data_IF_041841523960
#
_entry.id   IF_041841523960
#
_cell.length_a   1.000
_cell.length_b   1.000
_cell.length_c   1.000
_cell.angle_alpha   90.00
_cell.angle_beta   90.00
_cell.angle_gamma   90.00
#
_symmetry.space_group_name_H-M   'P 1'
#
loop_
_entity.id
_entity.type
_entity.pdbx_description
1 polymer ?
#
# COMPACT_ATOMS: atom_id res chain seq x y z
N UNK A 1 -0.84 -17.58 13.85
CA UNK A 1 -0.99 -15.88 13.56
C UNK A 1 -0.99 -15.96 12.15
N UNK A 2 -0.11 -16.54 11.02
CA UNK A 2 -0.29 -16.48 9.59
C UNK A 2 -1.35 -17.27 9.19
N UNK A 3 -1.56 -18.21 9.75
CA UNK A 3 -3.00 -19.12 9.51
C UNK A 3 -4.23 -18.63 9.24
N UNK A 4 -4.74 -16.82 9.79
CA UNK A 4 -5.88 -16.48 9.70
C UNK A 4 -5.25 -15.07 8.94
N UNK A 5 -4.68 -15.09 7.79
CA UNK A 5 -3.73 -13.83 6.83
C UNK A 5 -5.37 -14.33 5.89
N UNK A 6 -5.33 -15.61 5.08
CA UNK A 6 -6.14 -15.94 4.25
C UNK A 6 -7.77 -15.60 4.48
N UNK A 7 -7.91 -16.27 6.00
CA UNK A 7 -9.47 -15.87 6.68
C UNK A 7 -9.92 -14.97 6.41
N UNK A 8 -9.55 -13.85 7.37
CA UNK A 8 -9.36 -12.51 7.41
C UNK A 8 -10.16 -11.63 6.23
N UNK A 9 -8.80 -11.85 5.13
CA UNK A 9 -8.91 -11.05 4.28
C UNK A 9 -10.17 -11.87 3.34
N UNK A 10 -10.25 -12.96 3.34
CA UNK A 10 -11.06 -13.67 2.41
C UNK A 10 -13.12 -13.26 3.04
N UNK A 11 -12.63 -13.49 5.03
CA UNK A 11 -14.20 -12.97 5.29
C UNK A 11 -14.59 -11.41 5.08
N UNK A 12 -13.75 -10.81 5.30
CA UNK A 12 -13.61 -9.31 5.00
C UNK A 12 -14.61 -8.98 3.62
N UNK A 13 -13.88 -9.57 2.65
CA UNK A 13 -14.20 -9.40 1.40
C UNK A 13 -15.69 -10.24 0.87
N UNK A 14 -16.21 -10.64 1.60
CA UNK A 14 -17.28 -11.41 1.52
C UNK A 14 -18.04 -11.22 2.27
N UNK A 15 -17.80 -10.00 3.53
CA UNK A 15 -18.64 -8.84 3.97
C UNK A 15 -18.77 -7.60 3.39
N UNK A 16 -18.04 -6.87 3.13
CA UNK A 16 -17.55 -6.05 1.67
C UNK A 16 -18.55 -6.23 0.81
N UNK A 17 -18.88 -6.91 0.23
CA UNK A 17 -19.55 -7.07 -0.61
C UNK A 17 -21.28 -7.54 -0.47
N UNK A 18 -21.39 -7.40 0.88
CA UNK A 18 -22.91 -8.33 1.49
C UNK A 18 -23.33 -9.77 1.54
N UNK A 19 -22.06 -10.41 1.25
CA UNK A 19 -22.11 -11.60 1.21
C UNK A 19 -22.20 -12.58 2.74
N UNK A 20 -23.65 -12.83 3.08
CA UNK A 20 -22.94 -13.70 3.95
C UNK A 20 -22.56 -15.40 3.80
N UNK A 21 -21.78 -15.38 5.12
CA UNK A 21 -21.55 -17.24 4.74
C UNK A 21 -22.59 -17.89 4.31
N UNK A 22 -23.74 -18.33 4.66
CA UNK A 22 -24.47 -18.88 4.10
C UNK A 22 -24.74 -18.82 2.60
N UNK A 23 -24.92 -17.42 2.44
CA UNK A 23 -24.93 -17.04 1.13
C UNK A 23 -23.68 -17.84 0.53
N UNK A 24 -22.66 -17.17 0.35
CA UNK A 24 -21.56 -17.78 0.06
C UNK A 24 -21.41 -19.26 -0.09
N UNK A 25 -21.60 -19.89 1.08
CA UNK A 25 -21.42 -21.72 1.06
C UNK A 25 -22.24 -22.11 -0.08
N UNK A 26 -23.61 -21.24 -0.40
CA UNK A 26 -24.86 -21.97 -1.63
C UNK A 26 -24.18 -21.61 -2.81
N UNK A 27 -23.41 -20.47 -2.96
CA UNK A 27 -22.83 -19.94 -4.35
C UNK A 27 -21.99 -20.87 -4.93
N UNK A 28 -21.35 -21.42 -4.03
CA UNK A 28 -19.56 -22.19 -4.16
C UNK A 28 -19.98 -23.75 -3.95
N UNK A 29 -21.00 -24.11 -3.70
CA UNK A 29 -21.06 -25.50 -3.17
C UNK A 29 -20.74 -26.30 -2.39
N UNK A 30 -20.64 -25.47 -1.28
CA UNK A 30 -19.82 -26.04 -0.13
C UNK A 30 -20.45 -26.30 0.93
N UNK A 31 -19.80 -26.90 2.19
CA UNK A 31 -20.68 -27.74 3.59
C UNK A 31 -19.88 -26.07 4.09
N UNK A 32 -21.31 -25.39 5.04
CA UNK A 32 -21.34 -23.93 6.19
C UNK A 32 -20.62 -24.44 7.31
N UNK A 33 -20.20 -25.35 7.38
CA UNK A 33 -19.32 -25.46 8.46
C UNK A 33 -17.80 -25.69 8.28
N UNK A 34 -17.88 -26.42 6.99
CA UNK A 34 -16.26 -26.44 6.62
C UNK A 34 -15.70 -24.95 6.11
N UNK A 35 -17.14 -24.24 5.01
CA UNK A 35 -16.41 -22.29 5.15
C UNK A 35 -16.13 -21.93 6.44
N UNK A 36 -17.15 -22.08 7.27
CA UNK A 36 -16.62 -20.97 9.06
C UNK A 36 -15.43 -21.59 9.52
N UNK A 37 -15.17 -23.00 9.56
CA UNK A 37 -14.07 -23.38 9.99
C UNK A 37 -12.27 -22.56 9.04
N UNK A 38 -12.63 -22.50 7.78
CA UNK A 38 -11.59 -21.84 7.29
C UNK A 38 -11.81 -20.43 7.33
N UNK A 39 -13.09 -20.00 7.29
CA UNK A 39 -13.12 -18.49 7.34
C UNK A 39 -12.87 -17.52 8.86
N UNK A 40 -12.26 -19.07 9.82
CA UNK A 40 -12.14 -18.24 11.10
C UNK A 40 -11.00 -18.82 11.10
N UNK A 41 -10.10 -19.18 10.41
CA UNK A 41 -8.72 -19.47 10.18
C UNK A 41 -8.39 -21.04 11.38
N UNK A 42 -9.27 -21.66 11.32
CA UNK A 42 -9.39 -22.96 11.83
C UNK A 42 -8.74 -24.11 11.15
N UNK A 43 -9.20 -23.49 9.43
CA UNK A 43 -8.82 -24.90 8.90
C UNK A 43 -8.35 -23.96 7.95
N UNK A 44 -6.89 -24.41 7.27
CA UNK A 44 -6.33 -24.05 6.18
C UNK A 44 -7.54 -24.51 4.51
N UNK A 45 -7.70 -23.61 3.63
CA UNK A 45 -8.43 -23.59 2.37
C UNK A 45 -7.89 -24.61 1.50
N UNK A 46 -8.23 -25.27 1.13
CA UNK A 46 -8.37 -25.84 -0.18
C UNK A 46 -7.68 -25.34 -1.47
N UNK A 47 -6.79 -25.52 -2.08
CA UNK A 47 -6.70 -24.94 -3.75
C UNK A 47 -8.08 -24.76 -4.28
N UNK A 48 -9.02 -25.73 -4.41
CA UNK A 48 -10.19 -25.38 -5.03
C UNK A 48 -10.96 -24.13 -4.02
N UNK A 49 -11.08 -24.55 -2.90
CA UNK A 49 -12.02 -23.12 -2.06
C UNK A 49 -11.22 -22.22 -2.26
N UNK A 50 -9.72 -21.67 -2.07
CA UNK A 50 -9.07 -20.52 -2.65
C UNK A 50 -9.69 -19.83 -3.51
N UNK A 51 -9.86 -20.29 -5.09
CA UNK A 51 -10.39 -20.41 -6.18
C UNK A 51 -11.77 -19.81 -6.46
N UNK A 52 -12.73 -20.59 -5.39
CA UNK A 52 -13.91 -20.32 -5.72
C UNK A 52 -14.57 -19.13 -4.51
N UNK A 53 -13.70 -18.71 -3.28
CA UNK A 53 -13.92 -17.20 -3.14
C UNK A 53 -13.22 -16.43 -3.57
N UNK A 54 -11.88 -16.32 -4.35
CA UNK A 54 -11.52 -15.77 -5.57
C UNK A 54 -12.82 -14.89 -5.95
N UNK A 55 -12.91 -15.94 -7.07
CA UNK A 55 -14.01 -15.69 -8.33
C UNK A 55 -14.96 -15.20 -7.75
N UNK A 56 -16.19 -15.79 -6.09
CA UNK A 56 -17.23 -15.04 -5.89
C UNK A 56 -16.73 -13.92 -5.55
N UNK A 57 -15.97 -13.15 -4.62
CA UNK A 57 -15.04 -11.72 -4.53
C UNK A 57 -14.50 -11.31 -5.59
N UNK A 58 -14.49 -11.78 -6.97
CA UNK A 58 -13.66 -11.26 -7.70
C UNK A 58 -12.35 -10.39 -7.38
N UNK A 59 -11.83 -11.17 -6.88
CA UNK A 59 -10.28 -10.95 -6.65
C UNK A 59 -9.19 -11.17 -7.36
N UNK A 60 -9.31 -11.50 -8.60
CA UNK A 60 -8.68 -11.97 -9.62
C UNK A 60 -7.29 -12.96 -9.73
N UNK A 61 -7.64 -13.88 -9.17
CA UNK A 61 -6.48 -14.69 -8.30
C UNK A 61 -5.37 -14.30 -7.14
N UNK A 62 -5.78 -13.15 -6.66
CA UNK A 62 -4.61 -12.25 -5.28
C UNK A 62 -5.43 -13.02 -4.47
N UNK A 63 -6.69 -13.87 -4.21
CA UNK A 63 -6.55 -14.71 -3.00
C UNK A 63 -5.63 -15.63 -2.83
N UNK A 64 -5.72 -16.67 -4.41
CA UNK A 64 -5.12 -17.74 -4.79
C UNK A 64 -4.08 -17.44 -4.01
N UNK A 65 -3.20 -16.65 -4.34
CA UNK A 65 -1.92 -15.89 -4.23
C UNK A 65 -1.59 -15.76 -2.59
N UNK A 66 -2.33 -14.94 -1.98
CA UNK A 66 -2.21 -15.01 -0.12
C UNK A 66 -2.42 -16.37 -0.10
N UNK A 67 -3.13 -17.40 -0.49
CA UNK A 67 -3.21 -18.83 -0.26
C UNK A 67 -2.44 -19.78 -0.07
N UNK A 68 -1.57 -19.61 -1.51
CA UNK A 68 -0.39 -19.55 -1.49
C UNK A 68 0.82 -18.88 -0.54
N UNK A 69 0.95 -18.24 -0.47
CA UNK A 69 1.94 -17.11 0.40
C UNK A 69 1.69 -17.64 1.79
N UNK A 70 0.77 -18.33 2.33
CA UNK A 70 0.00 -18.34 3.60
C UNK A 70 -0.06 -20.03 3.43
N UNK A 71 0.28 -21.21 2.80
CA UNK A 71 0.62 -22.26 2.97
C UNK A 71 1.10 -22.99 3.89
N UNK A 72 1.06 -24.37 4.47
CA UNK A 72 0.92 -24.71 5.62
C UNK A 72 2.75 -24.94 6.18
N UNK A 73 3.59 -25.06 5.01
CA UNK A 73 4.98 -25.18 5.08
C UNK A 73 5.11 -23.09 5.96
N UNK A 74 5.08 -22.27 4.91
CA UNK A 74 5.42 -20.98 5.59
C UNK A 74 4.36 -20.68 6.90
N UNK A 75 3.22 -21.19 7.17
CA UNK A 75 2.81 -21.50 8.39
C UNK A 75 3.71 -22.31 9.81
N UNK A 76 4.33 -23.11 9.20
CA UNK A 76 5.31 -24.01 10.20
C UNK A 76 6.14 -23.42 10.21
N UNK A 77 7.02 -23.11 9.17
CA UNK A 77 7.92 -22.11 9.65
C UNK A 77 8.05 -20.69 10.52
N UNK A 78 6.98 -20.17 10.02
CA UNK A 78 6.61 -18.89 10.84
C UNK A 78 6.24 -19.33 12.36
N UNK A 79 5.15 -20.43 12.76
CA UNK A 79 5.83 -21.00 14.17
C UNK A 79 7.09 -21.46 14.82
N UNK A 80 8.17 -21.82 14.07
CA UNK A 80 9.07 -22.26 14.36
C UNK A 80 9.98 -21.15 14.81
N UNK A 81 10.12 -19.60 14.11
CA UNK A 81 10.82 -18.57 14.50
C UNK A 81 9.95 -18.00 15.25
N UNK A 82 8.80 -17.91 15.76
CA UNK A 82 8.75 -17.56 17.03
C UNK A 82 8.62 -17.90 18.26
N UNK A 83 9.06 -19.50 18.13
CA UNK A 83 10.20 -20.08 19.43
C UNK A 83 10.97 -20.06 19.54
N UNK A 84 12.20 -19.48 18.66
CA UNK A 84 13.08 -19.16 18.50
C UNK A 84 13.78 -17.69 17.48
N UNK A 85 13.28 -16.27 18.00
CA UNK A 85 13.14 -15.20 17.12
C UNK A 85 14.55 -14.80 17.27
N UNK A 86 15.69 -15.39 17.88
CA UNK A 86 17.02 -14.57 17.51
C UNK A 86 17.97 -15.83 16.19
N UNK A 87 16.81 -16.52 15.80
CA UNK A 87 16.89 -17.48 14.69
C UNK A 87 16.39 -17.54 13.06
N UNK A 88 16.12 -16.49 12.64
CA UNK A 88 15.08 -15.84 12.12
C UNK A 88 15.95 -16.43 11.14
N UNK A 89 15.76 -17.11 9.73
CA UNK A 89 16.23 -17.08 8.41
C UNK A 89 15.82 -16.62 7.37
N UNK A 90 16.73 -17.07 6.35
CA UNK A 90 16.38 -16.01 5.10
C UNK A 90 15.02 -16.50 4.50
N UNK A 91 14.51 -17.72 4.98
CA UNK A 91 13.07 -18.39 4.75
C UNK A 91 12.17 -17.62 4.81
N UNK A 92 12.24 -17.43 6.24
CA UNK A 92 11.28 -16.55 7.17
C UNK A 92 10.96 -15.15 6.99
N UNK A 93 12.47 -14.69 6.39
CA UNK A 93 12.15 -13.11 5.65
C UNK A 93 11.22 -13.28 4.64
N UNK A 94 11.37 -14.22 3.45
CA UNK A 94 10.94 -14.23 2.27
C UNK A 94 9.00 -14.76 2.67
N UNK A 95 8.98 -15.55 3.45
CA UNK A 95 7.49 -15.33 3.50
C UNK A 95 6.81 -14.51 3.90
N UNK A 96 7.27 -13.38 5.34
CA UNK A 96 6.81 -12.42 5.23
C UNK A 96 6.53 -11.15 4.33
N UNK A 97 7.53 -11.25 3.36
CA UNK A 97 7.87 -10.51 2.11
C UNK A 97 6.96 -10.64 1.19
N UNK A 98 6.60 -12.13 1.03
CA UNK A 98 5.76 -12.53 0.08
C UNK A 98 4.41 -12.42 0.07
N UNK A 99 3.99 -12.31 1.69
CA UNK A 99 2.68 -12.45 1.97
C UNK A 99 2.71 -10.64 2.45
N UNK A 100 3.10 -9.90 2.26
CA UNK A 100 2.77 -8.57 2.48
C UNK A 100 2.66 -8.32 0.47
N UNK A 101 3.35 -8.60 -0.51
CA UNK A 101 3.26 -8.19 -1.19
C UNK A 101 1.64 -9.03 -1.93
N UNK A 102 1.29 -10.04 -1.84
CA UNK A 102 0.28 -10.94 -2.07
C UNK A 102 -1.08 -9.78 -1.45
N UNK A 103 -0.77 -9.51 0.07
CA UNK A 103 -1.55 -8.33 0.12
C UNK A 103 -1.97 -7.26 -0.47
N UNK A 104 -0.64 -6.41 -0.61
CA UNK A 104 -0.82 -5.13 -1.71
C UNK A 104 -1.71 -5.51 -3.02
N UNK A 105 -1.10 -6.53 -3.42
CA UNK A 105 -1.62 -6.88 -4.79
C UNK A 105 -3.41 -7.18 -4.70
N UNK A 106 -3.86 -7.72 -3.48
CA UNK A 106 -5.06 -8.30 -3.12
C UNK A 106 -5.67 -7.14 -2.96
N UNK A 107 -5.23 -5.95 -2.40
CA UNK A 107 -5.57 -4.80 -1.91
C UNK A 107 -5.92 -3.70 -3.80
N UNK A 108 -5.28 -3.89 -4.00
CA UNK A 108 -5.40 -3.33 -5.84
C UNK A 108 -7.12 -3.75 -6.05
N UNK A 109 -7.10 -4.86 -5.91
CA UNK A 109 -8.65 -5.27 -6.40
C UNK A 109 -10.00 -5.19 -5.18
N UNK A 110 -9.69 -5.22 -4.17
CA UNK A 110 -10.48 -5.66 -3.38
C UNK A 110 -11.10 -4.25 -2.31
N UNK A 111 -10.05 -3.79 -2.50
CA UNK A 111 -9.94 -2.20 -1.67
C UNK A 111 -9.19 -2.18 -0.22
N UNK A 112 -8.52 -1.03 0.78
CA UNK A 112 -8.17 -1.36 1.87
C UNK A 112 -8.72 -1.50 2.57
N UNK A 113 -10.19 -1.39 2.86
CA UNK A 113 -11.22 -1.86 4.05
C UNK A 113 -11.26 -3.73 4.15
N UNK A 114 -11.17 -4.49 2.77
CA UNK A 114 -10.82 -5.48 3.23
C UNK A 114 -9.75 -6.44 3.42
N UNK A 115 -8.63 -5.42 3.46
CA UNK A 115 -7.32 -6.21 3.64
C UNK A 115 -6.84 -5.78 4.98
N UNK A 116 -7.11 -4.57 5.56
CA UNK A 116 -6.47 -4.10 6.90
C UNK A 116 -7.15 -5.17 8.16
N UNK A 117 -8.12 -5.69 7.98
CA UNK A 117 -8.34 -6.72 9.53
C UNK A 117 -6.90 -7.60 9.05
N UNK A 118 -6.59 -8.25 7.80
CA UNK A 118 -5.38 -9.38 8.37
C UNK A 118 -4.36 -8.64 8.10
N UNK A 119 -3.86 -7.42 7.96
CA UNK A 119 -2.71 -7.19 8.09
C UNK A 119 -2.72 -6.19 9.85
N UNK A 120 -3.71 -6.02 10.01
CA UNK A 120 -3.93 -5.99 11.45
C UNK A 120 -3.55 -7.00 12.33
N UNK A 121 -4.01 -8.34 12.16
CA UNK A 121 -3.82 -9.39 12.84
C UNK A 121 -2.71 -9.61 13.38
N UNK A 122 -1.10 -9.22 11.98
CA UNK A 122 -0.43 -9.69 11.76
C UNK A 122 0.87 -9.21 12.18
N UNK A 123 0.59 -7.90 12.42
CA UNK A 123 1.38 -7.00 13.14
C UNK A 123 2.29 -7.40 14.32
N UNK A 124 1.38 -7.84 15.47
CA UNK A 124 2.06 -8.63 16.62
C UNK A 124 3.07 -9.10 16.39
N UNK A 125 2.46 -10.55 15.93
CA UNK A 125 3.99 -11.30 15.14
C UNK A 125 5.42 -10.82 14.89
N UNK A 126 4.60 -10.14 14.04
CA UNK A 126 5.98 -8.94 13.35
C UNK A 126 6.79 -8.38 13.92
N UNK A 127 5.91 -7.17 14.96
CA UNK A 127 6.90 -6.84 15.96
C UNK A 127 7.72 -7.49 16.68
N UNK A 128 6.93 -8.68 17.41
CA UNK A 128 7.54 -9.43 18.47
C UNK A 128 8.67 -10.38 17.85
N UNK A 129 9.36 -10.64 16.73
CA UNK A 129 10.12 -11.28 15.47
C UNK A 129 11.01 -9.75 15.22
N UNK A 130 10.71 -9.16 15.46
CA UNK A 130 11.89 -7.73 15.03
C UNK A 130 12.45 -7.40 16.14
N UNK A 131 11.55 -7.37 17.46
CA UNK A 131 12.51 -7.06 18.39
C UNK A 131 13.17 -7.92 18.66
N UNK A 132 13.04 -9.12 18.78
CA UNK A 132 13.72 -10.53 19.12
C UNK A 132 14.76 -10.97 18.06
N UNK A 133 14.77 -10.33 17.12
CA UNK A 133 15.93 -11.11 15.76
C UNK A 133 17.04 -10.33 15.92
N UNK A 134 17.88 -11.33 15.46
CA UNK A 134 19.45 -11.65 15.82
C UNK A 134 20.13 -12.15 14.47
N UNK A 135 21.36 -11.80 14.38
CA UNK A 135 22.62 -12.35 13.66
C UNK A 135 21.93 -11.68 12.06
N UNK A 136 22.88 -12.49 11.31
CA UNK A 136 22.81 -12.10 9.96
C UNK A 136 21.54 -11.81 8.94
N UNK A 137 20.21 -12.13 9.19
CA UNK A 137 19.01 -11.99 8.79
C UNK A 137 18.38 -10.98 9.90
N UNK A 138 18.75 -10.50 10.88
CA UNK A 138 17.84 -9.56 11.32
C UNK A 138 17.44 -7.92 10.74
N UNK A 139 18.73 -7.67 9.96
CA UNK A 139 18.55 -6.25 8.91
C UNK A 139 17.41 -6.04 8.09
N UNK A 140 17.34 -7.27 7.16
CA UNK A 140 16.90 -7.84 6.13
C UNK A 140 15.20 -8.06 7.02
N UNK A 141 15.05 -8.61 7.90
CA UNK A 141 14.02 -8.96 8.81
C UNK A 141 13.28 -7.68 9.58
N UNK A 142 14.10 -7.00 9.90
CA UNK A 142 13.51 -5.60 10.24
C UNK A 142 13.35 -4.40 8.91
N UNK A 143 13.78 -4.51 8.16
CA UNK A 143 13.41 -3.76 6.49
C UNK A 143 12.25 -4.40 6.44
N UNK A 144 11.27 -5.82 6.25
CA UNK A 144 10.28 -6.07 6.27
C UNK A 144 9.35 -6.11 7.28
N UNK A 145 9.91 -5.75 8.43
CA UNK A 145 8.97 -5.17 9.45
C UNK A 145 8.09 -3.69 9.73
N UNK A 146 9.74 -3.06 8.74
CA UNK A 146 9.44 -1.50 8.54
C UNK A 146 8.34 -1.42 7.01
N UNK A 147 8.53 -2.28 6.13
CA UNK A 147 7.46 -2.06 5.07
C UNK A 147 6.29 -2.58 5.63
N UNK A 148 6.21 -3.16 6.54
CA UNK A 148 5.10 -3.92 6.66
C UNK A 148 4.19 -2.84 7.68
N UNK A 149 4.80 -2.16 8.77
CA UNK A 149 3.88 -1.31 9.48
C UNK A 149 4.08 0.03 8.50
N UNK A 150 4.91 0.66 7.75
CA UNK A 150 4.54 1.74 7.00
C UNK A 150 3.26 1.70 5.55
N UNK A 151 3.17 0.03 5.00
CA UNK A 151 2.05 0.04 4.52
C UNK A 151 0.46 -0.16 5.26
N UNK A 152 0.91 -0.81 6.70
CA UNK A 152 -0.56 -0.78 7.48
C UNK A 152 -0.63 0.60 7.98
N UNK A 153 0.18 1.58 7.95
CA UNK A 153 -0.06 2.89 8.23
C UNK A 153 -0.79 3.77 7.28
N UNK A 154 -0.39 3.19 5.83
CA UNK A 154 -1.12 3.57 4.55
C UNK A 154 -2.61 3.03 4.50
N UNK A 155 -2.77 2.12 4.91
CA UNK A 155 -4.16 1.41 5.14
C UNK A 155 -4.56 2.32 5.79
N UNK A 156 -4.62 2.32 7.24
CA UNK A 156 -5.49 3.36 8.03
C UNK A 156 -5.21 4.59 7.53
N UNK A 157 -4.30 5.39 6.65
CA UNK A 157 -4.96 6.86 6.05
C UNK A 157 -5.89 6.54 4.82
N UNK A 158 -5.73 5.44 3.98
CA UNK A 158 -6.56 5.45 3.25
C UNK A 158 -8.32 5.56 3.22
N UNK A 159 -8.38 4.54 4.82
CA UNK A 159 -9.93 4.70 5.65
C UNK A 159 -9.84 5.88 6.33
N UNK A 160 -9.29 6.72 6.63
CA UNK A 160 -9.15 8.28 7.47
C UNK A 160 -8.91 7.96 8.59
N UNK A 161 -8.58 6.59 9.43
CA UNK A 161 -8.07 6.51 10.31
C UNK A 161 -6.93 7.20 10.68
N UNK A 162 -6.56 8.37 10.40
CA UNK A 162 -5.58 9.25 10.45
C UNK A 162 -4.68 9.34 11.77
N UNK A 163 -4.86 9.20 12.77
CA UNK A 163 -4.15 8.98 13.97
C UNK A 163 -3.12 7.66 13.78
N UNK A 164 -4.22 6.72 14.05
CA UNK A 164 -3.29 5.61 13.41
C UNK A 164 -2.50 5.35 12.07
N UNK A 165 -2.78 5.85 11.52
CA UNK A 165 -1.65 5.89 10.24
C UNK A 165 -0.20 6.22 10.55
N UNK A 166 -0.48 7.63 11.42
CA UNK A 166 0.43 8.60 11.79
C UNK A 166 1.45 7.73 12.58
N UNK A 167 0.72 7.40 14.21
CA UNK A 167 1.67 5.80 15.14
C UNK A 167 2.24 5.10 13.66
N UNK A 168 1.80 4.65 13.31
CA UNK A 168 2.63 2.83 12.01
C UNK A 168 3.42 3.78 11.44
N UNK A 169 3.19 4.98 10.98
CA UNK A 169 4.10 5.48 10.00
C UNK A 169 5.35 5.95 10.29
N UNK A 170 5.43 6.67 11.63
CA UNK A 170 6.55 6.94 12.41
C UNK A 170 7.62 5.79 12.84
N UNK A 171 6.46 4.79 13.64
CA UNK A 171 7.35 3.63 14.03
C UNK A 171 8.36 2.91 12.86
N UNK A 172 7.52 2.92 11.75
CA UNK A 172 7.75 2.41 10.29
C UNK A 172 9.45 3.34 9.77
N UNK A 173 9.51 4.36 10.00
CA UNK A 173 10.69 5.10 9.78
C UNK A 173 11.62 4.82 11.03
N UNK A 174 11.05 5.32 12.05
CA UNK A 174 12.22 4.55 13.00
C UNK A 174 13.00 3.30 12.73
N UNK A 175 11.88 2.23 12.75
CA UNK A 175 12.70 0.76 12.65
C UNK A 175 13.19 0.20 10.80
N UNK A 176 13.03 1.55 9.90
CA UNK A 176 13.75 1.42 8.63
C UNK A 176 15.24 1.96 8.67
N UNK A 177 15.29 3.05 9.47
CA UNK A 177 16.58 3.65 9.92
C UNK A 177 17.24 2.55 10.66
N UNK A 178 16.91 1.99 11.24
CA UNK A 178 17.25 0.81 12.27
C UNK A 178 17.60 -0.14 11.40
N UNK A 179 17.19 -0.32 10.02
CA UNK A 179 17.45 -1.41 9.34
C UNK A 179 18.49 -1.25 8.20
N UNK A 180 18.64 0.04 8.30
CA UNK A 180 19.58 0.90 6.77
C UNK A 180 18.69 0.79 5.78
N UNK A 181 17.31 0.96 6.34
CA UNK A 181 16.19 1.08 4.52
C UNK A 181 15.49 2.87 4.62
N UNK A 182 16.71 3.32 3.69
CA UNK A 182 15.95 4.26 3.64
C UNK A 182 15.10 4.46 2.41
N UNK A 183 14.82 3.33 1.86
CA UNK A 183 13.55 3.93 0.81
C UNK A 183 12.32 3.78 1.33
N UNK A 184 12.68 2.91 2.60
CA UNK A 184 10.88 2.58 3.06
C UNK A 184 10.98 3.71 4.48
N UNK A 185 12.06 3.69 4.75
CA UNK A 185 11.82 5.54 5.71
C UNK A 185 11.42 6.85 4.66
N UNK A 186 11.52 6.67 4.09
CA UNK A 186 11.52 7.83 2.86
C UNK A 186 10.04 8.04 2.47
N UNK A 187 9.15 6.28 1.98
CA UNK A 187 8.06 6.21 1.90
C UNK A 187 6.94 6.51 3.59
N UNK A 188 7.20 6.04 4.29
CA UNK A 188 6.67 6.15 5.55
C UNK A 188 6.39 7.41 5.68
N UNK A 189 7.52 8.64 5.87
CA UNK A 189 7.80 10.02 6.02
C UNK A 189 6.56 10.46 4.76
N UNK A 190 6.87 10.53 3.43
CA UNK A 190 6.00 10.89 2.60
C UNK A 190 4.72 10.70 2.46
N UNK A 191 4.35 9.07 3.44
CA UNK A 191 2.79 9.04 3.50
C UNK A 191 2.43 10.12 4.73
N UNK A 192 3.22 10.37 5.82
CA UNK A 192 3.03 11.63 6.62
C UNK A 192 2.13 12.88 5.85
N UNK A 193 2.87 13.08 5.00
CA UNK A 193 1.89 13.89 4.11
C UNK A 193 1.23 13.95 3.27
N UNK A 194 1.19 12.75 3.07
CA UNK A 194 -0.72 12.58 2.43
C UNK A 194 -1.00 12.33 3.32
N UNK A 195 -1.33 12.04 4.37
CA UNK A 195 -2.32 11.90 5.71
C UNK A 195 -2.46 13.73 5.70
N UNK A 196 -1.70 14.41 5.61
CA UNK A 196 -1.69 16.02 5.90
C UNK A 196 -2.26 16.79 4.78
N UNK A 197 -2.44 16.00 3.46
CA UNK A 197 -3.24 16.69 2.16
C UNK A 197 -4.50 16.16 2.77
N UNK A 198 -4.92 14.97 2.99
CA UNK A 198 -6.46 14.66 3.30
C UNK A 198 -7.28 15.57 4.44
N UNK A 199 -6.42 16.00 5.54
CA UNK A 199 -6.62 17.35 6.57
C UNK A 199 -6.27 18.34 5.81
N UNK A 200 -6.25 18.62 4.71
CA UNK A 200 -6.14 20.49 4.36
C UNK A 200 -5.19 21.19 4.91
N UNK A 201 -3.88 19.85 5.20
CA UNK A 201 -2.96 20.62 6.26
C UNK A 201 -1.50 21.41 5.30
N UNK A 202 -1.35 22.18 4.40
CA UNK A 202 -0.61 22.29 3.39
C UNK A 202 0.60 22.39 4.03
N UNK A 203 0.97 23.22 4.63
CA UNK A 203 2.35 23.31 5.23
C UNK A 203 3.32 22.03 5.86
N UNK A 204 1.52 21.12 6.31
CA UNK A 204 1.91 19.93 6.62
C UNK A 204 2.65 18.92 5.45
N UNK A 205 2.16 19.02 4.65
CA UNK A 205 2.19 18.86 3.16
C UNK A 205 3.55 18.74 2.76
N UNK A 206 4.24 20.30 2.59
CA UNK A 206 5.78 20.98 2.29
C UNK A 206 6.36 19.85 2.92
N UNK A 207 6.42 19.87 4.86
CA UNK A 207 7.21 19.31 5.71
C UNK A 207 7.43 18.33 5.24
N UNK A 208 6.49 17.31 5.16
CA UNK A 208 7.00 15.46 5.25
C UNK A 208 7.63 15.57 4.32
N UNK A 209 7.12 16.27 2.55
CA UNK A 209 7.41 15.72 1.49
C UNK A 209 9.06 16.40 1.33
N UNK A 210 9.55 17.23 1.64
CA UNK A 210 10.94 17.98 1.88
C UNK A 210 11.61 16.67 2.21
N UNK A 211 10.84 16.62 3.86
CA UNK A 211 11.59 15.36 4.69
C UNK A 211 12.22 14.09 4.22
N UNK A 212 11.14 13.85 3.37
CA UNK A 212 11.15 12.36 2.23
C UNK A 212 11.89 12.25 1.11
N UNK A 213 12.18 13.76 0.44
CA UNK A 213 12.63 14.06 -0.63
C UNK A 213 14.72 13.97 -0.38
N UNK A 214 14.49 14.54 0.88
CA UNK A 214 15.92 14.77 1.59
C UNK A 214 16.41 13.47 2.47
N UNK A 215 15.74 12.27 2.34
CA UNK A 215 16.30 11.18 3.08
C UNK A 215 17.55 10.67 2.08
N UNK A 216 18.45 10.67 2.87
CA UNK A 216 19.71 9.83 2.09
C UNK A 216 19.82 8.32 1.65
N UNK A 217 19.91 8.29 0.24
CA UNK A 217 19.79 7.23 0.13
C UNK A 217 18.13 6.59 -0.86
N UNK A 218 17.47 7.74 -0.49
CA UNK A 218 15.82 7.65 -1.14
C UNK A 218 16.17 7.33 -2.56
N UNK A 219 15.36 6.86 -2.83
CA UNK A 219 14.99 6.25 -4.51
C UNK A 219 14.24 7.03 -4.93
N UNK A 220 15.01 7.39 -6.55
CA UNK A 220 14.68 8.45 -7.74
C UNK A 220 13.07 8.46 -7.98
N UNK A 221 12.73 7.38 -8.19
CA UNK A 221 11.20 7.22 -7.97
C UNK A 221 10.39 7.89 -6.71
N UNK A 222 10.86 7.84 -5.61
CA UNK A 222 10.05 8.38 -4.27
C UNK A 222 10.44 9.61 -3.98
N UNK A 223 11.55 10.32 -4.97
CA UNK A 223 11.72 11.37 -4.83
C UNK A 223 11.02 12.50 -5.61
N UNK A 224 11.03 11.93 -6.99
CA UNK A 224 9.68 12.32 -7.92
C UNK A 224 8.57 12.66 -7.37
N UNK A 225 8.28 11.78 -6.93
CA UNK A 225 6.44 11.69 -5.43
C UNK A 225 6.89 12.79 -4.75
N UNK A 226 7.82 12.92 -3.96
CA UNK A 226 7.86 14.27 -2.99
C UNK A 226 7.91 15.22 -3.26
N UNK A 227 8.86 15.86 -4.57
CA UNK A 227 8.93 16.88 -5.05
C UNK A 227 7.49 17.31 -5.96
N UNK A 228 6.64 16.49 -6.45
CA UNK A 228 5.17 16.62 -7.02
C UNK A 228 4.43 16.87 -5.77
N UNK A 229 4.54 16.06 -4.66
CA UNK A 229 3.55 16.39 -2.96
C UNK A 229 3.86 17.92 -2.64
N UNK A 230 5.49 18.06 -3.03
CA UNK A 230 5.73 19.28 -1.88
C UNK A 230 4.89 20.53 -3.09
N UNK A 231 4.92 20.27 -4.24
CA UNK A 231 4.79 21.30 -5.49
C UNK A 231 3.04 21.45 -4.78
N UNK A 232 2.01 20.21 -4.89
CA UNK A 232 0.98 20.70 -4.00
C UNK A 232 0.71 21.23 -2.70
N UNK A 233 1.59 21.07 -1.91
CA UNK A 233 1.77 21.93 -0.83
C UNK A 233 1.61 23.12 -1.16
N UNK A 234 2.50 23.54 -1.88
CA UNK A 234 2.61 25.28 -2.11
C UNK A 234 1.44 25.86 -3.22
N UNK A 235 1.03 24.97 -4.35
CA UNK A 235 0.29 25.30 -5.03
C UNK A 235 -1.33 25.47 -4.13
N UNK A 236 -1.31 24.63 -3.27
CA UNK A 236 -2.86 25.44 -2.20
C UNK A 236 -2.56 26.27 -1.50
N UNK A 237 -1.24 26.92 -0.78
CA UNK A 237 -1.26 27.78 -0.38
C UNK A 237 -1.27 28.73 -1.26
N UNK A 238 -1.15 28.82 -2.85
CA UNK A 238 -0.69 29.65 -4.03
C UNK A 238 0.20 30.43 -4.12
N UNK A 239 1.55 29.38 -3.28
CA UNK A 239 2.41 29.72 -3.89
C UNK A 239 3.03 29.11 -5.56
N UNK A 240 2.91 29.56 -6.33
CA UNK A 240 3.28 29.52 -7.38
C UNK A 240 4.44 28.91 -8.42
N UNK A 241 5.18 30.28 -7.70
CA UNK A 241 7.08 30.07 -8.48
C UNK A 241 7.32 28.87 -7.66
N UNK A 242 7.00 28.68 -6.11
CA UNK A 242 7.85 27.32 -5.70
C UNK A 242 6.91 26.19 -5.93
N UNK A 243 6.01 26.12 -6.44
CA UNK A 243 5.28 24.99 -6.69
C UNK A 243 5.49 24.91 -8.23
N UNK A 244 5.98 25.50 -9.39
CA UNK A 244 6.48 25.19 -10.68
C UNK A 244 7.90 25.13 -10.98
N UNK A 245 8.88 25.77 -9.74
CA UNK A 245 10.01 24.65 -9.65
C UNK A 245 10.59 23.48 -9.04
N UNK A 246 8.62 23.31 -8.34
CA UNK A 246 9.82 21.49 -7.74
C UNK A 246 8.66 20.83 -9.17
N UNK A 247 7.80 21.52 -9.98
CA UNK A 247 7.57 20.21 -11.24
C UNK A 247 8.41 20.18 -11.84
N UNK A 248 9.62 21.13 -12.28
CA UNK A 248 10.57 21.30 -13.65
C UNK A 248 11.42 20.45 -12.78
N UNK A 249 11.67 20.45 -11.33
CA UNK A 249 12.82 19.20 -10.65
C UNK A 249 12.12 17.82 -11.03
N UNK A 250 10.84 18.04 -10.64
CA UNK A 250 10.30 16.45 -10.95
C UNK A 250 9.92 15.99 -12.37
N UNK A 251 9.37 16.55 -13.08
CA UNK A 251 10.12 16.34 -14.80
C UNK A 251 11.36 15.96 -15.49
N UNK A 252 11.86 16.57 -14.82
CA UNK A 252 13.32 16.39 -15.16
C UNK A 252 14.20 15.10 -14.71
N UNK A 253 13.68 14.30 -13.50
CA UNK A 253 13.77 12.90 -12.67
C UNK A 253 12.56 11.98 -13.58
N UNK A 254 11.67 12.13 -13.76
CA UNK A 254 10.78 11.79 -14.12
C UNK A 254 11.11 11.12 -15.91
N UNK A 255 12.10 12.15 -16.67
CA UNK A 255 12.36 11.57 -18.27
C UNK A 255 13.50 10.99 -18.12
N UNK A 256 14.34 10.70 -16.83
CA UNK A 256 15.25 9.11 -16.57
C UNK A 256 14.90 7.55 -16.27
N UNK A 257 13.43 7.55 -16.80
CA UNK A 257 12.98 6.48 -16.61
C UNK A 257 13.52 5.15 -15.41
N UNK A 258 13.75 5.55 -14.36
CA UNK A 258 14.34 4.94 -12.97
C UNK A 258 13.42 3.97 -13.15
N UNK A 259 13.62 2.47 -12.68
CA UNK A 259 12.89 1.39 -12.57
C UNK A 259 12.27 1.73 -10.95
N UNK A 260 11.34 1.91 -10.49
CA UNK A 260 10.71 1.82 -9.12
C UNK A 260 11.37 -0.10 -8.52
N UNK A 261 11.92 0.21 -7.37
CA UNK A 261 11.65 -0.62 -6.40
C UNK A 261 10.27 -1.31 -6.51
N UNK A 262 10.20 -2.89 -6.06
CA UNK A 262 8.91 -3.42 -5.86
C UNK A 262 8.39 -2.77 -4.90
N UNK A 263 8.18 -2.23 -3.98
CA UNK A 263 7.37 -1.29 -2.98
C UNK A 263 7.06 -0.05 -3.28
N UNK A 264 7.49 0.64 -4.71
CA UNK A 264 6.94 1.67 -5.55
C UNK A 264 6.60 1.41 -6.83
N UNK A 265 6.08 0.32 -7.19
CA UNK A 265 5.93 -0.36 -7.97
C UNK A 265 4.48 0.47 -9.21
N UNK A 266 3.53 1.47 -8.71
CA UNK A 266 3.19 2.32 -9.21
C UNK A 266 3.82 3.84 -9.38
N UNK A 267 4.76 3.76 -8.74
CA UNK A 267 5.83 5.25 -9.12
C UNK A 267 6.33 5.19 -10.64
N UNK A 268 5.47 5.20 -11.40
CA UNK A 268 5.58 4.86 -13.20
C UNK A 268 4.95 6.78 -13.92
N UNK A 269 5.49 6.82 -15.21
CA UNK A 269 4.96 8.02 -15.86
C UNK A 269 3.61 8.88 -15.44
N UNK A 270 2.63 7.30 -15.91
CA UNK A 270 1.15 7.90 -15.98
C UNK A 270 0.91 8.26 -14.73
N UNK A 271 1.27 7.29 -13.48
CA UNK A 271 0.85 8.15 -12.02
C UNK A 271 1.81 9.40 -11.59
N UNK A 272 2.71 9.88 -12.23
CA UNK A 272 3.64 10.93 -12.25
C UNK A 272 2.55 12.02 -13.03
N UNK A 273 2.18 12.06 -13.87
CA UNK A 273 1.66 13.12 -14.96
C UNK A 273 0.38 13.30 -13.65
N UNK A 274 -0.34 12.25 -13.54
CA UNK A 274 -1.74 12.78 -12.50
C UNK A 274 -1.46 13.50 -11.30
N UNK A 275 -0.38 13.29 -10.57
CA UNK A 275 -0.16 14.50 -9.56
C UNK A 275 0.59 15.61 -10.35
N UNK A 276 1.36 15.83 -11.37
CA UNK A 276 1.29 17.26 -12.16
C UNK A 276 0.39 17.72 -12.19
N UNK A 277 -0.91 16.77 -13.16
CA UNK A 277 -2.31 17.34 -13.51
C UNK A 277 -2.92 18.06 -11.93
N UNK A 278 -2.79 17.66 -10.73
CA UNK A 278 -3.36 17.76 -9.59
C UNK A 278 -2.62 19.30 -9.10
N UNK A 279 -1.67 19.20 -9.43
CA UNK A 279 -0.78 20.54 -8.92
C UNK A 279 -1.29 21.80 -9.85
N UNK A 280 -1.47 21.59 -11.19
CA UNK A 280 -1.66 22.56 -12.20
C UNK A 280 -3.43 23.04 -12.03
N UNK A 281 -4.78 21.86 -11.25
CA UNK A 281 -5.74 22.42 -10.51
C UNK A 281 -5.72 23.30 -10.08
N UNK A 282 -4.81 22.88 -8.82
CA UNK A 282 -4.35 23.62 -7.60
C UNK A 282 -4.29 25.22 -7.75
N UNK A 283 -3.03 25.53 -8.65
CA UNK A 283 -2.96 26.41 -9.65
C UNK A 283 -3.96 27.25 -10.43
N UNK A 284 -5.40 26.58 -10.79
CA UNK A 284 -6.22 27.07 -11.30
C UNK A 284 -5.69 26.81 -12.93
N UNK A 285 -5.02 26.56 -13.20
CA UNK A 285 -4.15 25.93 -15.06
C UNK A 285 -4.98 24.54 -15.40
N UNK A 286 -6.67 25.13 -15.00
CA UNK A 286 -7.61 23.87 -15.94
C UNK A 286 -7.40 23.60 -17.27
N UNK A 287 -6.54 24.15 -17.86
CA UNK A 287 -6.25 23.47 -19.45
C UNK A 287 -5.35 22.18 -19.31
N UNK A 288 -4.19 22.53 -18.39
CA UNK A 288 -3.00 21.64 -18.15
C UNK A 288 -3.32 20.58 -17.22
N UNK A 289 -4.14 20.96 -16.39
CA UNK A 289 -4.86 20.21 -15.28
C UNK A 289 -5.48 19.12 -16.25
N UNK A 290 -6.54 19.31 -16.63
CA UNK A 290 -7.45 18.69 -17.35
C UNK A 290 -6.28 17.77 -18.57
N UNK A 291 -5.61 18.09 -19.31
CA UNK A 291 -4.71 17.25 -20.27
C UNK A 291 -3.90 16.46 -19.42
N UNK A 292 -2.83 16.85 -18.84
CA UNK A 292 -2.29 15.97 -17.70
C UNK A 292 -2.61 14.65 -17.05
N UNK A 293 -3.92 14.76 -16.77
CA UNK A 293 -5.47 13.80 -15.89
C UNK A 293 -5.44 12.92 -17.04
N UNK A 294 -6.00 13.62 -17.87
CA UNK A 294 -6.22 12.96 -19.12
C UNK A 294 -5.48 11.55 -19.49
N UNK A 295 -4.57 12.04 -19.76
CA UNK A 295 -3.15 11.33 -20.21
C UNK A 295 -2.97 10.51 -19.37
N UNK A 296 -2.36 10.72 -17.92
CA UNK A 296 -2.35 10.28 -16.87
C UNK A 296 -3.08 8.75 -16.75
N UNK A 297 -4.65 9.07 -16.76
CA UNK A 297 -5.21 8.08 -16.36
C UNK A 297 -5.63 7.28 -17.70
N UNK A 298 -5.37 7.58 -19.29
CA UNK A 298 -5.27 6.55 -20.17
C UNK A 298 -4.12 6.22 -20.27
N UNK A 299 -3.16 6.25 -20.07
CA UNK A 299 -1.80 5.74 -20.05
C UNK A 299 -1.41 4.64 -18.79
N UNK A 300 -2.31 4.24 -17.75
CA UNK A 300 -2.39 3.14 -16.94
C UNK A 300 -2.90 2.35 -17.21
N UNK A 301 -1.68 1.00 -16.69
CA UNK A 301 -2.14 -0.25 -17.19
C UNK A 301 -3.70 -0.99 -17.41
N UNK A 302 -4.10 -1.40 -17.70
CA UNK A 302 -5.59 -2.17 -18.06
C UNK A 302 -6.01 -2.46 -16.54
N UNK A 303 -5.71 -3.24 -16.05
CA UNK A 303 -5.63 -3.95 -14.23
C UNK A 303 -5.61 -2.55 -13.40
N UNK A 304 -5.38 -1.33 -13.63
CA UNK A 304 -5.10 -0.51 -13.11
C UNK A 304 -6.01 0.74 -13.38
N UNK A 305 -6.43 0.97 -14.48
CA UNK A 305 -8.07 1.90 -15.23
C UNK A 305 -8.75 1.91 -14.54
N UNK A 306 -9.12 1.12 -13.50
CA UNK A 306 -10.71 1.11 -13.01
C UNK A 306 -10.53 1.15 -10.97
N UNK A 307 -9.16 1.05 -10.77
CA UNK A 307 -9.14 1.00 -9.53
C UNK A 307 -9.55 2.01 -8.97
N UNK A 308 -9.74 1.61 -7.49
CA UNK A 308 -10.89 2.59 -6.72
C UNK A 308 -9.84 4.28 -6.08
N UNK A 309 -8.39 3.98 -6.02
CA UNK A 309 -7.67 5.13 -6.03
C UNK A 309 -7.25 6.29 -6.97
N UNK A 310 -7.76 5.31 -8.34
CA UNK A 310 -8.04 6.68 -9.63
C UNK A 310 -9.38 7.62 -9.16
N UNK A 311 -9.71 7.08 -8.49
CA UNK A 311 -11.36 8.37 -8.31
C UNK A 311 -11.32 9.94 -7.90
N UNK A 312 -10.14 10.06 -6.86
CA UNK A 312 -9.87 11.56 -6.98
C UNK A 312 -9.57 12.05 -8.43
N UNK A 313 -8.62 11.59 -8.75
CA UNK A 313 -8.10 11.63 -10.64
C UNK A 313 -9.13 12.21 -11.12
N UNK A 314 -10.10 11.25 -11.52
CA UNK A 314 -11.31 11.62 -12.30
C UNK A 314 -12.58 12.52 -12.13
N UNK A 315 -12.27 12.68 -10.53
CA UNK A 315 -13.26 14.12 -10.36
C UNK A 315 -12.52 15.43 -10.35
N UNK A 316 -11.21 15.23 -10.15
CA UNK A 316 -10.91 16.68 -10.18
C UNK A 316 -10.47 16.75 -12.47
N UNK A 317 -10.53 15.78 -13.02
CA UNK A 317 -9.99 15.98 -14.27
C UNK A 317 -12.17 16.70 -14.29
N UNK A 318 -12.98 16.01 -14.01
CA UNK A 318 -14.36 16.57 -14.44
C UNK A 318 -14.30 17.95 -13.92
N UNK A 319 -13.75 18.48 -13.03
CA UNK A 319 -13.62 19.53 -12.54
C UNK A 319 -13.17 20.51 -13.96
N UNK A 320 -11.65 20.03 -13.95
CA UNK A 320 -10.45 20.84 -14.52
C UNK A 320 -11.35 20.75 -15.84
N UNK A 321 -12.32 20.07 -17.15
CA UNK A 321 -12.71 19.93 -18.19
C UNK A 321 -14.13 21.04 -18.21
N UNK A 322 -14.61 21.16 -17.41
CA UNK A 322 -15.95 22.08 -16.79
C UNK A 322 -15.25 23.71 -16.72
N UNK A 323 -14.30 23.86 -16.24
CA UNK A 323 -13.38 25.06 -16.20
C UNK A 323 -12.57 25.71 -17.35
N UNK A 324 -12.54 24.67 -18.58
CA UNK A 324 -12.13 25.20 -19.72
C UNK A 324 -12.56 26.46 -20.29
#
# INVERSE_FOLDING_TARGET
MTDRTFAEAAAQALHERGISLRAAARAMNYDPAYLSRTLTGKQLPSAQLAKSIDRLVGAEGKLVALAAATNEESVARVARSMKNPSRIDAGTVKVFTDCLWAQRKLEDVIGPRSVLPAMRGQIGTIRELARNARGKHRDAFLATAAEWMQYTGWLHAAVRRDERAIDLLSRAEEIADEAGDPVTAAIAVSFKGYVARQQGRSRGVVRNAMAALHTPGSHPAQRCFDLLQAAQGHSSMNEKKEALGLLEDATTLIQKEIEPPRSLYWYKPPFFQMNIGMVYWELGENQMAADFLSSGLGDLPEDQQGAEWTHEYREVLSHAERGR
#
